data_IF_940114950245
#
_entry.id   IF_940114950245
#
_cell.length_a   1.000
_cell.length_b   1.000
_cell.length_c   1.000
_cell.angle_alpha   90.00
_cell.angle_beta   90.00
_cell.angle_gamma   90.00
#
_symmetry.space_group_name_H-M   'P 1'
#
loop_
_entity.id
_entity.type
_entity.pdbx_description
1 polymer ?
#
# COMPACT_ATOMS: atom_id res chain seq x y z
N UNK A 1 -49.92 -44.16 26.66
CA UNK A 1 -49.02 -44.87 26.64
C UNK A 1 -48.26 -43.86 27.59
N UNK A 2 -48.35 -44.38 28.75
CA UNK A 2 -46.97 -42.90 30.24
C UNK A 2 -45.75 -43.22 30.08
N UNK A 3 -45.05 -42.19 29.41
CA UNK A 3 -43.84 -42.37 29.40
C UNK A 3 -42.77 -42.29 30.64
N UNK A 4 -41.68 -42.93 30.88
CA UNK A 4 -41.18 -43.73 32.03
C UNK A 4 -39.89 -42.12 32.91
N UNK A 5 -40.50 -41.37 33.61
CA UNK A 5 -39.97 -40.24 34.20
C UNK A 5 -38.91 -40.16 33.57
N UNK A 6 -37.88 -41.46 33.85
CA UNK A 6 -36.42 -41.23 34.17
C UNK A 6 -36.18 -40.96 32.46
N UNK A 7 -37.07 -41.60 31.37
CA UNK A 7 -36.77 -41.04 29.82
C UNK A 7 -37.13 -39.96 29.64
N UNK A 8 -38.06 -39.13 30.19
CA UNK A 8 -38.61 -37.72 30.00
C UNK A 8 -36.74 -37.11 30.59
N UNK A 9 -36.28 -37.15 31.76
CA UNK A 9 -35.63 -36.50 32.19
C UNK A 9 -34.18 -36.20 31.37
N UNK A 10 -34.11 -37.45 30.30
CA UNK A 10 -32.69 -37.57 30.05
C UNK A 10 -32.68 -37.21 28.63
N UNK A 11 -34.05 -37.02 27.83
CA UNK A 11 -34.81 -36.25 27.51
C UNK A 11 -34.30 -35.04 26.99
N UNK A 12 -35.00 -34.07 28.51
CA UNK A 12 -34.59 -32.85 28.56
C UNK A 12 -33.21 -32.46 28.89
N UNK A 13 -32.10 -33.26 29.64
CA UNK A 13 -31.03 -33.18 29.74
C UNK A 13 -30.37 -33.24 28.35
N UNK A 14 -30.61 -33.72 27.66
CA UNK A 14 -30.35 -34.08 25.84
C UNK A 14 -30.49 -32.61 25.08
N UNK A 15 -31.62 -32.08 25.78
CA UNK A 15 -32.00 -30.79 24.85
C UNK A 15 -31.53 -29.50 25.05
N UNK A 16 -31.32 -29.72 26.25
CA UNK A 16 -30.23 -28.43 26.77
C UNK A 16 -29.89 -28.43 26.92
N UNK A 17 -28.21 -29.81 26.45
CA UNK A 17 -26.88 -29.42 26.28
C UNK A 17 -26.98 -29.52 24.70
N UNK A 18 -27.66 -30.11 24.19
CA UNK A 18 -28.08 -29.46 22.63
C UNK A 18 -28.05 -27.79 22.60
N UNK A 19 -29.00 -26.84 23.13
CA UNK A 19 -29.23 -25.93 23.16
C UNK A 19 -27.96 -24.74 24.08
N UNK A 20 -27.57 -25.12 24.74
CA UNK A 20 -26.29 -24.89 25.06
C UNK A 20 -24.96 -24.49 24.14
N UNK A 21 -25.06 -26.06 23.59
CA UNK A 21 -23.83 -25.75 22.55
C UNK A 21 -24.75 -25.13 21.27
N UNK A 22 -25.56 -25.12 21.19
CA UNK A 22 -26.04 -24.41 19.65
C UNK A 22 -25.74 -22.92 20.03
N UNK A 23 -25.66 -22.38 21.48
CA UNK A 23 -26.06 -21.01 21.76
C UNK A 23 -24.40 -20.87 22.14
N UNK A 24 -23.41 -21.69 22.52
CA UNK A 24 -21.92 -21.25 22.33
C UNK A 24 -21.18 -21.05 21.09
N UNK A 25 -21.81 -22.32 19.90
CA UNK A 25 -21.31 -22.22 18.70
C UNK A 25 -21.81 -20.74 18.38
N UNK A 26 -22.95 -20.05 18.42
CA UNK A 26 -23.28 -19.25 18.24
C UNK A 26 -23.47 -17.90 18.90
N UNK A 27 -22.67 -17.49 19.84
CA UNK A 27 -22.10 -16.66 20.52
C UNK A 27 -20.47 -16.85 19.84
N UNK A 28 -19.77 -17.67 19.78
CA UNK A 28 -18.03 -17.94 18.99
C UNK A 28 -18.60 -17.94 17.95
N UNK A 29 -19.24 -18.19 16.63
CA UNK A 29 -19.34 -17.74 15.17
C UNK A 29 -19.89 -16.30 15.29
N UNK A 30 -20.36 -15.29 16.36
CA UNK A 30 -20.46 -14.27 16.10
C UNK A 30 -19.12 -13.72 15.66
N UNK A 31 -19.05 -12.88 14.44
CA UNK A 31 -18.07 -11.85 14.26
C UNK A 31 -18.20 -10.82 14.87
N UNK A 32 -17.21 -10.47 15.96
CA UNK A 32 -17.52 -9.18 16.53
C UNK A 32 -17.39 -8.13 14.94
N UNK A 33 -18.09 -7.23 15.10
CA UNK A 33 -17.87 -6.30 14.45
C UNK A 33 -17.23 -5.45 14.72
N UNK A 34 -15.69 -4.77 14.21
CA UNK A 34 -14.77 -4.20 14.00
C UNK A 34 -15.08 -2.42 14.00
N UNK A 35 -14.87 -1.93 14.38
CA UNK A 35 -15.36 -0.44 14.19
C UNK A 35 -14.34 0.98 15.23
N UNK A 36 -12.60 0.66 15.06
CA UNK A 36 -11.83 1.77 15.66
C UNK A 36 -11.12 2.64 14.64
N UNK A 37 -10.69 3.52 15.21
CA UNK A 37 -9.85 4.66 15.34
C UNK A 37 -8.54 4.17 15.73
N UNK A 38 -7.61 4.81 15.27
CA UNK A 38 -5.88 4.57 16.07
C UNK A 38 -5.44 5.91 15.64
N UNK A 39 -5.29 6.83 16.56
CA UNK A 39 -4.80 8.04 16.26
C UNK A 39 -2.45 7.95 16.73
N UNK A 40 -2.03 7.81 15.71
CA UNK A 40 -1.04 7.91 15.77
C UNK A 40 -0.01 9.45 15.97
N UNK A 41 0.43 10.00 16.85
CA UNK A 41 0.78 11.28 17.24
C UNK A 41 2.60 10.91 17.99
N UNK A 42 3.51 11.65 17.94
CA UNK A 42 4.73 12.11 18.26
C UNK A 42 4.99 11.02 19.33
N UNK A 43 5.54 10.15 19.27
CA UNK A 43 6.15 8.84 20.51
C UNK A 43 6.07 8.69 21.67
N UNK A 44 6.01 10.16 22.89
CA UNK A 44 6.27 10.19 23.80
C UNK A 44 4.19 10.04 24.00
N UNK A 45 3.60 9.91 23.53
CA UNK A 45 2.12 9.31 23.70
C UNK A 45 1.88 7.91 23.48
N UNK A 46 2.92 7.39 23.05
CA UNK A 46 2.01 6.04 22.06
C UNK A 46 2.11 4.48 23.88
N UNK A 47 1.23 5.36 24.48
CA UNK A 47 0.64 4.48 25.46
C UNK A 47 -0.34 3.35 25.22
N UNK A 48 -0.66 3.40 23.63
CA UNK A 48 -1.67 2.47 23.84
C UNK A 48 -1.15 1.07 22.36
N UNK A 49 0.13 1.35 22.11
CA UNK A 49 1.00 0.39 20.96
C UNK A 49 -0.20 0.45 19.72
N UNK A 50 -0.77 1.05 18.90
CA UNK A 50 -1.60 1.38 18.15
C UNK A 50 -0.78 0.45 16.90
N UNK A 51 0.43 1.09 16.65
CA UNK A 51 1.24 -0.10 15.83
C UNK A 51 1.18 -1.22 15.44
N UNK A 52 1.27 -1.50 17.07
CA UNK A 52 1.30 -3.76 17.13
C UNK A 52 -0.17 -3.77 17.10
N UNK A 53 -0.81 -3.02 17.42
CA UNK A 53 -2.45 -3.39 17.14
C UNK A 53 -3.22 -3.36 15.56
N UNK A 54 -2.12 -2.40 15.10
CA UNK A 54 -2.22 -2.32 13.40
C UNK A 54 -1.84 -3.53 12.68
N UNK A 55 -0.73 -3.76 13.26
CA UNK A 55 0.32 -5.19 12.66
C UNK A 55 -0.49 -6.33 12.66
N UNK A 56 -1.34 -6.24 14.02
CA UNK A 56 -2.01 -7.34 14.19
C UNK A 56 -3.15 -7.76 13.20
N UNK A 57 -3.95 -7.05 13.52
CA UNK A 57 -5.00 -7.17 11.92
C UNK A 57 -4.25 -7.61 10.35
N UNK A 58 -3.10 -7.14 10.25
CA UNK A 58 -2.86 -7.58 9.01
C UNK A 58 -2.01 -9.09 9.22
N UNK A 59 -1.44 -9.67 10.48
CA UNK A 59 -1.12 -10.76 10.84
C UNK A 59 -2.00 -11.74 10.68
N UNK A 60 -3.62 -11.31 10.84
CA UNK A 60 -4.62 -11.99 11.12
C UNK A 60 -5.06 -12.58 9.72
N UNK A 61 -4.49 -12.24 9.01
CA UNK A 61 -5.22 -12.94 7.47
C UNK A 61 -5.62 -13.80 7.27
N UNK A 62 -5.86 -14.64 6.76
CA UNK A 62 -5.94 -16.32 6.54
C UNK A 62 -6.45 -16.19 4.93
N UNK A 63 -6.48 -15.42 3.86
CA UNK A 63 -6.64 -15.45 2.59
C UNK A 63 -5.46 -14.70 1.55
N UNK A 64 -5.96 -13.22 1.99
CA UNK A 64 -5.70 -12.17 0.82
C UNK A 64 -5.30 -10.76 2.20
N UNK A 65 -4.43 -10.30 1.38
CA UNK A 65 -3.75 -8.92 1.75
C UNK A 65 -3.95 -7.84 0.98
N UNK A 66 -4.30 -6.60 0.59
CA UNK A 66 -5.18 -6.25 -0.84
C UNK A 66 -4.22 -4.41 -0.10
N UNK A 67 -3.40 -4.38 -0.40
CA UNK A 67 -2.26 -2.68 0.19
C UNK A 67 -2.65 -1.74 -1.30
N UNK A 68 -2.89 -0.56 -1.27
CA UNK A 68 -3.11 0.41 -1.91
C UNK A 68 -2.65 1.43 -1.03
N UNK A 69 -1.23 2.01 -1.37
CA UNK A 69 -0.54 3.33 -0.80
C UNK A 69 0.13 3.86 -1.34
N UNK A 70 0.70 5.34 -1.38
CA UNK A 70 1.37 6.15 -2.37
C UNK A 70 2.93 5.70 -2.42
N UNK A 71 3.63 4.46 -1.33
CA UNK A 71 4.52 3.58 -1.36
C UNK A 71 4.94 2.60 -0.13
N UNK A 72 5.09 1.53 -0.75
CA UNK A 72 5.85 0.59 0.74
C UNK A 72 6.94 0.64 0.72
N UNK A 73 7.73 1.19 1.77
CA UNK A 73 8.85 1.08 2.48
C UNK A 73 9.43 0.77 4.51
N UNK A 74 8.27 0.62 4.70
CA UNK A 74 8.24 0.46 6.11
C UNK A 74 8.22 -1.02 6.72
N UNK A 75 9.99 -0.97 7.02
CA UNK A 75 10.64 -2.56 7.04
C UNK A 75 10.02 -3.11 8.31
N UNK A 76 8.95 -3.00 9.51
CA UNK A 76 8.38 -3.73 9.82
C UNK A 76 6.94 -3.90 9.05
N UNK A 77 6.14 -3.49 8.46
CA UNK A 77 5.14 -4.15 7.86
C UNK A 77 5.30 -4.94 6.83
N UNK A 78 6.70 -4.71 6.57
CA UNK A 78 7.09 -5.23 4.88
C UNK A 78 7.43 -6.99 5.81
N UNK A 79 8.38 -6.95 6.35
CA UNK A 79 8.47 -8.32 7.71
C UNK A 79 7.26 -8.34 7.47
N UNK A 80 6.03 -8.81 7.96
CA UNK A 80 4.72 -8.26 8.45
C UNK A 80 4.20 -9.79 6.73
N UNK A 81 4.11 -8.25 5.82
CA UNK A 81 3.65 -9.33 4.75
C UNK A 81 4.37 -10.14 3.74
N UNK A 82 6.01 -10.25 4.07
CA UNK A 82 6.34 -11.31 4.08
C UNK A 82 6.72 -12.62 4.56
N UNK A 83 6.31 -12.81 5.76
CA UNK A 83 5.93 -13.76 6.74
C UNK A 83 4.45 -14.22 6.33
N UNK A 84 3.31 -13.60 6.33
CA UNK A 84 2.41 -13.72 5.51
C UNK A 84 2.10 -14.59 4.28
N UNK A 85 3.09 -14.52 3.21
CA UNK A 85 3.40 -15.14 1.74
C UNK A 85 4.12 -16.28 2.23
N UNK A 86 5.35 -16.44 2.84
CA UNK A 86 6.35 -17.25 3.07
C UNK A 86 5.87 -18.52 3.93
N UNK A 87 4.94 -17.76 5.15
CA UNK A 87 4.93 -19.04 6.28
C UNK A 87 3.38 -19.72 6.62
N UNK A 88 2.39 -18.94 5.35
CA UNK A 88 0.77 -19.03 5.53
C UNK A 88 0.36 -19.17 4.44
N UNK A 89 1.29 -18.63 2.87
CA UNK A 89 0.82 -19.05 1.76
C UNK A 89 -0.32 -18.16 1.04
N UNK A 90 -0.41 -16.79 1.80
CA UNK A 90 -1.49 -15.34 2.03
C UNK A 90 -1.42 -14.92 0.65
N UNK A 91 -2.05 -14.93 -0.11
CA UNK A 91 -2.13 -13.63 -1.51
C UNK A 91 -1.83 -12.71 -0.91
N UNK A 92 -0.84 -12.01 -1.25
CA UNK A 92 -0.69 -9.99 -1.10
C UNK A 92 -0.59 -9.68 -2.56
N UNK A 93 -1.07 -8.58 -2.31
CA UNK A 93 -1.42 -7.76 -3.61
C UNK A 93 -1.14 -6.30 -3.31
N UNK A 94 -0.58 -5.27 -3.90
CA UNK A 94 -0.18 -4.33 -4.01
C UNK A 94 -0.34 -3.38 -4.74
N UNK A 95 -0.93 -2.04 -4.62
CA UNK A 95 -0.70 -1.01 -5.79
C UNK A 95 -0.05 -0.09 -5.28
N UNK A 96 0.83 0.51 -5.77
CA UNK A 96 1.69 2.02 -5.45
C UNK A 96 1.68 2.87 -6.37
N UNK A 97 1.22 3.91 -6.20
CA UNK A 97 2.34 5.26 -6.88
C UNK A 97 3.26 5.15 -7.72
N UNK A 98 3.51 5.83 -8.66
CA UNK A 98 4.32 5.80 -9.46
C UNK A 98 6.19 6.51 -8.51
N UNK A 99 5.54 7.38 -8.25
CA UNK A 99 6.72 8.38 -7.28
C UNK A 99 6.80 7.29 -5.64
N UNK A 100 6.49 6.31 -5.53
CA UNK A 100 6.79 5.21 -4.73
C UNK A 100 7.69 4.48 -5.08
N UNK A 101 7.96 4.13 -6.13
CA UNK A 101 9.25 3.34 -6.65
C UNK A 101 10.45 4.62 -7.40
N UNK A 102 11.38 4.26 -6.76
CA UNK A 102 12.68 4.70 -6.92
C UNK A 102 14.24 4.06 -6.36
N UNK A 103 15.10 3.78 -6.74
CA UNK A 103 16.53 3.60 -6.44
C UNK A 103 16.28 3.65 -4.85
N UNK A 104 16.36 4.00 -3.78
CA UNK A 104 16.56 3.65 -2.44
C UNK A 104 14.83 3.09 -2.23
N UNK A 105 14.37 3.13 -2.84
CA UNK A 105 12.92 2.32 -2.45
C UNK A 105 13.22 0.62 -2.78
N UNK A 106 14.10 0.74 -4.23
CA UNK A 106 14.20 -0.52 -5.22
C UNK A 106 14.01 -1.84 -3.99
N UNK A 107 15.33 -1.79 -2.83
CA UNK A 107 15.30 -2.99 -2.32
C UNK A 107 13.93 -3.33 -1.92
N UNK A 108 13.68 -2.86 -1.05
CA UNK A 108 12.07 -3.23 -0.56
C UNK A 108 10.95 -3.53 -1.61
N UNK A 109 11.03 -3.48 -2.47
CA UNK A 109 10.00 -3.56 -3.78
C UNK A 109 10.54 -5.16 -3.94
N UNK A 110 11.61 -5.35 -4.41
CA UNK A 110 12.62 -6.63 -4.66
C UNK A 110 12.33 -8.09 -3.79
N UNK A 111 12.34 -7.10 -2.33
CA UNK A 111 12.14 -8.35 -1.26
C UNK A 111 10.63 -8.51 -1.17
N UNK A 112 9.51 -8.27 -1.81
CA UNK A 112 8.31 -8.34 -1.70
C UNK A 112 8.07 -9.28 -2.34
N UNK A 113 8.55 -8.89 -3.83
CA UNK A 113 8.65 -9.55 -4.84
C UNK A 113 9.02 -11.25 -4.68
N UNK A 114 10.40 -11.11 -4.52
CA UNK A 114 11.00 -12.63 -4.07
C UNK A 114 10.30 -13.09 -2.95
N UNK A 115 9.36 -12.46 -2.31
CA UNK A 115 8.52 -12.97 -1.38
C UNK A 115 7.34 -13.77 -2.22
N UNK A 116 7.12 -13.39 -3.12
CA UNK A 116 5.75 -13.69 -3.96
C UNK A 116 4.37 -12.79 -3.55
N UNK A 117 4.96 -11.55 -3.43
CA UNK A 117 3.81 -10.16 -3.52
C UNK A 117 3.68 -10.21 -4.91
N UNK A 118 2.39 -9.72 -5.65
CA UNK A 118 1.70 -8.96 -6.83
C UNK A 118 1.91 -7.56 -6.60
N UNK A 119 2.55 -6.91 -7.37
CA UNK A 119 2.66 -5.58 -7.01
C UNK A 119 2.62 -4.80 -8.37
N UNK A 120 1.58 -3.88 -8.33
CA UNK A 120 1.33 -3.11 -9.55
C UNK A 120 1.61 -1.37 -9.28
N UNK A 121 1.92 -0.82 -10.44
CA UNK A 121 2.03 0.75 -10.30
C UNK A 121 1.30 1.57 -11.40
N UNK A 122 0.44 2.49 -10.94
CA UNK A 122 -0.01 3.32 -11.93
C UNK A 122 1.07 4.34 -13.30
N UNK A 123 1.11 3.65 -14.12
CA UNK A 123 2.14 4.03 -15.05
C UNK A 123 1.58 5.35 -16.12
N UNK A 124 0.81 5.32 -16.54
CA UNK A 124 -0.26 5.93 -17.48
C UNK A 124 -0.63 7.54 -16.84
N UNK A 125 -0.29 7.90 -15.71
CA UNK A 125 -0.85 9.63 -15.49
C UNK A 125 -0.19 9.87 -14.55
N UNK A 126 1.55 10.86 -15.25
CA UNK A 126 1.97 11.59 -14.43
C UNK A 126 1.83 13.21 -13.91
N UNK A 127 0.64 13.27 -13.99
CA UNK A 127 -0.16 14.61 -13.96
C UNK A 127 -1.06 14.21 -12.83
N UNK A 128 -1.54 13.08 -11.67
CA UNK A 128 -1.98 13.14 -11.04
C UNK A 128 -1.61 11.35 -10.22
N UNK A 129 -0.80 12.09 -8.75
CA UNK A 129 -0.72 11.12 -8.14
C UNK A 129 -1.50 10.38 -7.67
N UNK A 130 -1.80 9.34 -7.05
CA UNK A 130 -2.38 8.51 -6.31
C UNK A 130 -1.96 8.52 -4.85
N UNK A 131 -3.48 9.11 -4.31
CA UNK A 131 -3.19 9.65 -2.86
C UNK A 131 -4.02 8.50 -1.36
N UNK A 132 -4.57 7.29 -2.16
CA UNK A 132 -4.98 6.54 -1.24
C UNK A 132 -4.05 5.52 -0.48
N UNK A 133 -4.53 5.65 1.02
CA UNK A 133 -3.84 4.90 1.84
C UNK A 133 -4.85 3.83 2.45
N UNK A 134 -4.77 2.79 2.21
CA UNK A 134 -5.66 1.77 2.50
C UNK A 134 -4.98 0.21 2.57
N UNK A 135 -5.35 -0.78 3.12
CA UNK A 135 -5.30 -1.67 2.97
C UNK A 135 -6.50 -2.76 3.38
N UNK A 136 -6.95 -3.62 3.06
CA UNK A 136 -8.06 -4.64 2.82
C UNK A 136 -7.31 -6.12 3.14
N UNK A 137 -7.45 -6.52 4.38
CA UNK A 137 -7.86 -8.14 4.87
C UNK A 137 -9.13 -8.86 5.00
N UNK A 138 -8.32 -10.16 4.27
CA UNK A 138 -9.25 -11.43 3.25
C UNK A 138 -10.74 -10.24 2.96
N UNK A 139 -10.55 -9.15 2.35
CA UNK A 139 -11.53 -8.51 1.74
C UNK A 139 -12.90 -7.65 2.57
N UNK A 140 -12.76 -8.55 4.10
CA UNK A 140 -13.93 -7.98 4.92
C UNK A 140 -13.41 -7.06 5.85
N UNK A 141 -11.92 -6.64 6.28
CA UNK A 141 -11.17 -5.63 7.23
C UNK A 141 -10.84 -4.43 6.29
N UNK A 142 -11.39 -3.22 6.30
CA UNK A 142 -10.75 -2.29 5.97
C UNK A 142 -9.52 -1.44 7.09
N UNK A 143 -8.64 -0.86 7.13
CA UNK A 143 -7.53 -0.34 7.56
C UNK A 143 -7.56 1.15 6.63
N UNK A 144 -7.93 2.29 6.59
CA UNK A 144 -7.76 3.37 5.99
C UNK A 144 -7.19 4.54 6.96
N UNK A 145 -6.87 5.45 5.99
CA UNK A 145 -6.47 7.01 6.79
C UNK A 145 -5.40 7.61 6.31
N UNK A 146 -4.52 8.47 7.01
CA UNK A 146 -3.52 9.18 6.59
C UNK A 146 -2.20 8.57 6.48
N UNK A 147 -2.08 7.73 7.32
CA UNK A 147 -0.98 7.28 7.90
C UNK A 147 0.03 6.67 6.77
N UNK A 148 1.17 7.10 6.05
CA UNK A 148 1.45 6.07 4.64
C UNK A 148 2.52 4.98 5.33
N UNK A 149 2.65 3.88 4.95
CA UNK A 149 3.69 2.58 4.56
C UNK A 149 4.96 3.35 4.05
N UNK A 150 5.52 4.53 4.19
CA UNK A 150 6.77 4.83 4.15
C UNK A 150 7.52 4.89 5.41
N UNK A 151 8.71 5.35 5.13
CA UNK A 151 9.90 5.10 6.06
C UNK A 151 10.41 6.58 6.72
N UNK A 152 9.14 7.75 6.28
CA UNK A 152 9.33 8.98 6.31
C UNK A 152 8.32 10.13 7.35
N UNK A 153 7.18 9.25 7.17
CA UNK A 153 5.97 9.48 7.97
C UNK A 153 5.25 8.94 8.63
N UNK A 154 5.42 7.96 9.53
CA UNK A 154 4.76 7.32 10.63
C UNK A 154 4.84 7.34 12.07
N UNK A 155 6.19 8.28 12.15
CA UNK A 155 6.62 8.53 13.69
C UNK A 155 6.31 9.81 14.23
N UNK A 156 6.44 10.72 13.10
CA UNK A 156 6.96 12.02 12.96
C UNK A 156 5.73 13.25 12.50
N UNK A 157 4.80 12.40 12.44
CA UNK A 157 3.26 13.17 12.02
C UNK A 157 2.21 12.73 13.10
N UNK A 158 1.06 13.66 12.77
CA UNK A 158 -0.26 13.26 13.59
C UNK A 158 -0.85 12.74 12.13
N UNK A 159 -1.35 11.29 12.30
CA UNK A 159 -1.86 10.44 11.29
C UNK A 159 -3.41 9.73 12.51
N UNK A 160 -4.04 9.46 11.86
CA UNK A 160 -4.96 8.24 12.00
C UNK A 160 -5.18 6.96 10.99
N UNK A 161 -5.35 6.09 11.80
CA UNK A 161 -6.31 5.00 10.90
C UNK A 161 -7.40 4.70 11.40
N UNK A 162 -8.65 4.49 10.56
CA UNK A 162 -9.59 4.06 11.08
C UNK A 162 -9.93 2.66 10.07
N UNK A 163 -10.22 1.40 11.45
CA UNK A 163 -10.14 -0.17 11.05
C UNK A 163 -11.65 -0.27 11.07
N UNK A 164 -12.25 -1.09 10.24
CA UNK A 164 -13.54 -1.52 10.22
C UNK A 164 -14.12 -2.52 9.45
N UNK A 165 -15.31 -3.61 10.06
CA UNK A 165 -15.68 -4.86 9.00
C UNK A 165 -17.04 -4.56 8.43
N UNK A 166 -16.96 -3.03 8.67
CA UNK A 166 -18.76 -2.59 8.04
C UNK A 166 -18.83 -2.86 6.47
N UNK A 167 -19.78 -3.70 5.94
CA UNK A 167 -19.53 -4.24 4.54
C UNK A 167 -20.17 -3.18 3.71
N UNK A 168 -20.54 -1.80 4.35
CA UNK A 168 -21.08 -0.38 3.40
C UNK A 168 -20.04 0.33 3.28
N UNK A 169 -18.96 0.17 4.32
CA UNK A 169 -17.88 1.13 4.32
C UNK A 169 -16.13 0.15 3.09
N UNK A 170 -16.48 -1.33 3.23
CA UNK A 170 -15.32 -1.82 3.17
C UNK A 170 -15.36 -1.98 1.58
N UNK A 171 -16.99 -2.67 1.06
CA UNK A 171 -17.25 -2.70 -0.24
C UNK A 171 -16.71 -1.63 -1.36
N UNK A 172 -17.05 -0.37 -1.11
CA UNK A 172 -16.72 0.50 -2.23
C UNK A 172 -14.80 0.82 -2.29
N UNK A 173 -14.16 0.92 -1.11
CA UNK A 173 -12.90 0.58 -1.31
C UNK A 173 -12.41 -0.59 -1.81
N UNK A 174 -13.08 -1.57 -1.59
CA UNK A 174 -12.60 -3.00 -2.45
C UNK A 174 -13.02 -3.08 -3.94
N UNK A 175 -14.21 -2.57 -4.22
CA UNK A 175 -14.26 -2.20 -5.66
C UNK A 175 -13.28 -1.43 -6.20
N UNK A 176 -12.97 -0.38 -5.68
CA UNK A 176 -11.97 0.67 -6.07
C UNK A 176 -10.05 0.09 -6.53
N UNK A 177 -10.15 -0.64 -5.09
CA UNK A 177 -8.99 -1.87 -5.28
C UNK A 177 -8.82 -2.56 -6.53
N UNK A 178 -9.64 -3.21 -6.62
CA UNK A 178 -10.08 -4.40 -7.99
C UNK A 178 -10.13 -3.64 -9.35
N UNK A 179 -10.71 -2.33 -9.67
CA UNK A 179 -10.40 -1.45 -10.88
C UNK A 179 -9.09 -0.75 -10.97
N UNK A 180 -8.65 -0.52 -9.62
CA UNK A 180 -6.90 -0.32 -10.16
C UNK A 180 -6.35 -1.46 -10.12
N UNK A 181 -6.36 -2.48 -9.65
CA UNK A 181 -6.13 -3.62 -9.80
C UNK A 181 -6.06 -3.89 -11.74
N UNK A 182 -7.09 -4.01 -11.93
CA UNK A 182 -6.74 -4.40 -13.56
C UNK A 182 -6.60 -3.74 -14.37
N UNK A 183 -6.41 -2.28 -13.87
CA UNK A 183 -5.83 -0.91 -15.22
C UNK A 183 -4.21 -0.92 -14.75
N UNK A 184 -3.79 -1.10 -13.71
CA UNK A 184 -2.71 -0.87 -13.69
C UNK A 184 -1.66 -1.76 -13.85
N UNK A 185 -0.63 -1.28 -14.20
CA UNK A 185 0.77 -2.62 -14.84
C UNK A 185 1.45 -3.03 -13.87
N UNK A 186 2.43 -4.13 -14.02
CA UNK A 186 3.30 -4.46 -13.20
C UNK A 186 4.44 -4.11 -13.28
N UNK A 187 4.82 -3.82 -11.75
CA UNK A 187 6.25 -3.05 -11.48
C UNK A 187 7.29 -3.85 -11.72
N UNK A 188 7.31 -4.89 -12.26
CA UNK A 188 8.67 -5.89 -13.14
C UNK A 188 8.73 -5.32 -14.49
N UNK A 189 7.76 -4.87 -15.16
CA UNK A 189 7.57 -4.50 -16.93
C UNK A 189 8.16 -2.99 -16.81
N UNK A 190 8.44 -2.26 -15.68
CA UNK A 190 9.01 -1.01 -15.28
C UNK A 190 10.46 -1.11 -15.09
N UNK A 191 10.94 -2.01 -13.94
CA UNK A 191 12.26 -2.58 -13.64
C UNK A 191 13.05 -3.07 -15.59
N UNK A 192 12.28 -3.57 -16.32
CA UNK A 192 12.86 -3.76 -17.81
C UNK A 192 13.44 -2.38 -18.39
N UNK A 193 12.22 -1.35 -18.38
CA UNK A 193 12.69 0.09 -18.96
C UNK A 193 13.78 0.82 -18.05
N UNK A 194 14.41 0.79 -17.24
CA UNK A 194 15.25 1.36 -16.36
C UNK A 194 16.30 0.69 -16.64
N UNK A 195 16.41 -0.78 -16.43
CA UNK A 195 18.00 -1.49 -16.88
C UNK A 195 18.22 -1.20 -18.38
N UNK A 196 16.85 -1.09 -19.46
CA UNK A 196 17.48 -0.85 -20.44
C UNK A 196 18.14 0.81 -20.66
N UNK A 197 18.00 1.52 -20.33
CA UNK A 197 18.41 3.28 -20.00
C UNK A 197 19.86 3.06 -19.55
N UNK A 198 19.86 2.44 -18.81
CA UNK A 198 21.54 2.50 -18.36
C UNK A 198 22.10 1.67 -19.34
N UNK A 199 21.29 0.59 -19.65
CA UNK A 199 22.52 -0.02 -20.85
C UNK A 199 23.24 0.51 -22.17
N UNK A 200 22.21 2.14 -22.47
CA UNK A 200 23.21 2.86 -23.48
C UNK A 200 24.06 4.03 -23.19
N UNK A 201 25.44 3.15 -22.69
CA UNK A 201 25.99 4.64 -22.36
C UNK A 201 27.06 4.49 -23.86
N UNK A 202 26.26 5.30 -24.36
CA UNK A 202 26.85 5.77 -26.00
C UNK A 202 28.14 6.47 -25.65
N UNK A 203 29.29 5.56 -25.97
CA UNK A 203 30.48 5.94 -26.10
C UNK A 203 30.77 6.41 -27.55
N UNK A 204 30.48 7.66 -27.26
CA UNK A 204 30.77 9.16 -27.86
C UNK A 204 32.17 8.72 -28.34
N UNK A 205 33.04 7.93 -29.05
CA UNK A 205 34.37 7.55 -29.98
C UNK A 205 34.35 9.06 -30.70
N UNK A 206 35.00 10.13 -30.19
CA UNK A 206 35.56 10.95 -30.76
C UNK A 206 36.53 10.67 -32.09
N UNK A 207 36.20 10.59 -33.27
CA UNK A 207 36.99 10.31 -34.06
C UNK A 207 38.03 11.40 -34.71
N UNK A 208 38.76 12.20 -33.77
CA UNK A 208 40.23 12.90 -33.88
C UNK A 208 40.57 13.35 -32.81
N UNK A 209 41.59 12.30 -32.60
CA UNK A 209 42.79 12.49 -31.90
C UNK A 209 44.18 11.76 -32.33
N UNK A 210 44.92 12.91 -33.44
CA UNK A 210 45.97 12.65 -33.98
C UNK A 210 46.98 12.56 -32.51
N UNK A 211 47.70 11.85 -32.71
CA UNK A 211 48.92 11.91 -31.42
C UNK A 211 49.66 12.83 -31.92
N UNK A 212 49.92 14.14 -30.54
CA UNK A 212 51.07 14.42 -30.73
C UNK A 212 51.13 14.92 -28.92
N UNK A 213 52.65 14.84 -28.52
CA UNK A 213 53.16 14.80 -27.25
C UNK A 213 53.34 16.18 -27.01
N UNK A 214 53.54 16.55 -25.60
CA UNK A 214 54.77 17.54 -24.84
C UNK A 214 53.96 18.65 -23.63
N UNK A 215 54.12 18.50 -22.52
CA UNK A 215 54.26 19.10 -21.28
C UNK A 215 53.28 20.77 -21.04
N UNK A 216 53.37 20.35 -19.47
CA UNK A 216 53.03 21.74 -18.80
C UNK A 216 52.57 22.45 -18.41
N UNK A 217 51.79 22.69 -17.49
CA UNK A 217 51.40 24.30 -16.65
C UNK A 217 50.15 24.52 -15.83
N UNK A 218 50.59 24.51 -14.52
CA UNK A 218 49.57 25.45 -13.89
C UNK A 218 47.81 26.01 -14.16
N UNK A 219 47.24 25.88 -13.44
CA UNK A 219 46.42 27.21 -12.72
C UNK A 219 44.47 26.32 -12.59
N UNK A 220 43.89 27.15 -11.58
CA UNK A 220 42.74 26.96 -10.99
C UNK A 220 41.56 27.39 -12.24
N UNK A 221 40.94 27.19 -12.31
CA UNK A 221 39.06 27.93 -11.89
C UNK A 221 37.96 27.04 -11.83
N UNK A 222 37.37 27.48 -10.30
CA UNK A 222 36.00 26.80 -10.09
C UNK A 222 34.70 27.36 -11.38
N UNK A 223 34.01 26.80 -11.67
CA UNK A 223 32.73 27.13 -12.69
C UNK A 223 31.64 26.64 -11.77
N UNK A 224 30.83 27.07 -11.32
CA UNK A 224 29.16 26.33 -11.08
C UNK A 224 28.88 26.17 -12.16
N UNK A 225 27.52 25.12 -12.38
CA UNK A 225 27.01 24.45 -13.23
C UNK A 225 25.55 24.59 -12.78
N UNK A 226 24.70 25.62 -13.32
CA UNK A 226 23.70 25.21 -12.91
C UNK A 226 22.74 24.07 -13.79
N UNK A 227 21.91 23.82 -13.17
CA UNK A 227 21.46 22.83 -13.79
C UNK A 227 20.39 22.96 -14.52
N UNK A 228 19.91 22.55 -16.03
CA UNK A 228 18.34 23.25 -16.92
C UNK A 228 17.18 23.03 -16.26
N UNK A 229 16.94 22.09 -15.32
CA UNK A 229 15.56 21.62 -14.83
C UNK A 229 14.81 22.81 -13.84
N UNK A 230 15.67 23.84 -13.77
CA UNK A 230 14.72 24.74 -12.68
C UNK A 230 13.90 25.94 -14.41
N UNK A 231 14.70 26.00 -15.78
CA UNK A 231 14.08 26.88 -16.55
C UNK A 231 13.20 26.54 -17.30
N UNK A 232 12.95 24.98 -17.04
CA UNK A 232 11.85 24.05 -17.97
C UNK A 232 10.22 24.72 -17.09
N UNK A 233 10.60 24.20 -15.37
CA UNK A 233 9.33 24.78 -14.41
C UNK A 233 8.79 26.17 -14.53
N UNK A 234 9.28 26.70 -15.08
CA UNK A 234 8.80 28.05 -14.85
C UNK A 234 8.06 28.35 -16.37
N UNK A 235 8.45 28.11 -17.62
CA UNK A 235 7.58 28.10 -19.06
C UNK A 235 6.47 27.42 -18.86
N UNK A 236 6.12 26.30 -17.67
CA UNK A 236 5.31 25.65 -18.47
C UNK A 236 3.80 26.07 -17.35
N UNK A 237 3.98 26.90 -16.68
CA UNK A 237 3.16 27.57 -15.44
C UNK A 237 2.25 28.64 -15.78
N UNK A 238 2.50 28.99 -16.91
CA UNK A 238 2.06 30.57 -17.77
C UNK A 238 1.10 30.29 -18.97
N UNK A 239 1.08 29.28 -19.46
CA UNK A 239 0.36 28.89 -20.56
C UNK A 239 -0.66 28.24 -20.79
N UNK A 240 -1.68 27.46 -19.50
CA UNK A 240 -2.82 26.92 -19.65
C UNK A 240 -3.84 27.26 -18.39
N UNK A 241 -3.97 28.71 -18.11
CA UNK A 241 -5.32 29.21 -17.32
C UNK A 241 -6.15 30.15 -18.41
N UNK A 242 -6.84 29.65 -19.57
CA UNK A 242 -7.80 30.56 -20.42
C UNK A 242 -8.32 29.15 -21.03
N UNK A 243 -9.83 28.95 -20.47
CA UNK A 243 -10.66 28.29 -21.70
C UNK A 243 -10.82 26.21 -20.69
N UNK A 244 -11.34 26.49 -19.67
CA UNK A 244 -12.36 24.85 -19.55
C UNK A 244 -13.41 25.62 -18.67
N UNK A 245 -14.63 25.73 -19.52
CA UNK A 245 -16.29 25.71 -18.62
C UNK A 245 -16.53 24.59 -18.94
N UNK A 246 -16.65 23.94 -17.81
CA UNK A 246 -17.41 22.89 -17.63
C UNK A 246 -18.80 23.50 -17.06
N UNK A 247 -19.89 23.02 -17.77
CA UNK A 247 -21.14 22.94 -16.79
C UNK A 247 -21.19 22.03 -16.23
N UNK A 248 -21.64 21.79 -14.83
CA UNK A 248 -22.67 20.52 -13.91
C UNK A 248 -24.28 20.67 -14.13
N UNK A 249 -25.25 19.92 -14.76
CA UNK A 249 -26.18 20.00 -13.59
C UNK A 249 -26.29 19.84 -12.68
N UNK A 250 -27.11 20.79 -12.17
CA UNK A 250 -27.23 20.45 -10.57
C UNK A 250 -28.55 19.25 -10.18
N UNK A 251 -27.42 18.41 -8.98
CA UNK A 251 -29.20 17.52 -8.54
C UNK A 251 -29.59 18.39 -7.72
N UNK A 252 -30.88 18.75 -7.60
CA UNK A 252 -31.94 19.65 -6.88
C UNK A 252 -31.90 18.34 -5.68
N UNK A 253 -32.03 18.65 -4.36
CA UNK A 253 -32.25 17.24 -3.10
C UNK A 253 -34.01 18.34 -2.42
#
# INVERSE_FOLDING_TARGET
MRLNPRVISSAVAVAFTCVVSAAAYYYKSRNTEINEVMVFCKLQFNAYNYFDKLVSFIERAKYNVNVCMPGIHNPAIQARLVNLIKQKNIKVNIVIDRSGYNESTEFFIKELIEAGAEIKCKVNEPVFTMQHKFCLVDDKILMTGTLNWGNDRSFDHWNYVYITSKQQLVEPVKNEFYQMWTIASDIQSIFDIYCDSDAETIEIRNPDATSTSDESGDQHDTVTVDSPIETIKKQMTAEKISSISINYPCIEV
#
